data_IF_344997973638
#
_entry.id   IF_344997973638
#
_cell.length_a   1.000
_cell.length_b   1.000
_cell.length_c   1.000
_cell.angle_alpha   90.00
_cell.angle_beta   90.00
_cell.angle_gamma   90.00
#
_symmetry.space_group_name_H-M   'P 1'
#
loop_
_entity.id
_entity.type
_entity.pdbx_description
1 polymer ?
#
# COMPACT_ATOMS: atom_id res chain seq x y z
N UNK A 1 3.41 1.05 14.74
CA UNK A 1 2.55 2.63 14.50
C UNK A 1 2.83 3.59 13.07
N UNK A 2 3.86 4.07 12.74
CA UNK A 2 4.12 4.46 11.34
C UNK A 2 4.03 3.44 10.31
N UNK A 3 4.52 2.51 10.07
CA UNK A 3 3.76 1.31 9.48
C UNK A 3 1.98 1.22 9.13
N UNK A 4 1.51 1.57 9.75
CA UNK A 4 -0.12 1.51 9.75
C UNK A 4 -0.03 2.93 8.97
N UNK A 5 0.60 4.09 9.28
CA UNK A 5 0.24 5.26 8.70
C UNK A 5 0.37 5.20 7.10
N UNK A 6 1.56 4.02 6.94
CA UNK A 6 2.21 4.70 5.33
C UNK A 6 1.06 3.61 4.92
N UNK A 7 0.29 2.20 5.58
CA UNK A 7 -0.17 1.52 5.11
C UNK A 7 -1.81 2.30 4.79
N UNK A 8 -2.03 3.16 5.73
CA UNK A 8 -3.30 4.15 5.51
C UNK A 8 -3.28 5.20 4.40
N UNK A 9 -2.07 5.66 3.90
CA UNK A 9 -1.61 6.88 3.25
C UNK A 9 -1.43 6.49 1.92
N UNK A 10 -0.96 4.96 1.63
CA UNK A 10 -0.34 4.75 0.37
C UNK A 10 -2.22 3.71 -0.01
N UNK A 11 -3.28 3.88 0.73
CA UNK A 11 -4.52 3.73 0.74
C UNK A 11 -5.08 4.43 0.33
N UNK A 12 -5.59 6.24 0.85
CA UNK A 12 -5.92 7.10 0.26
C UNK A 12 -5.09 7.58 -1.23
N UNK A 13 -4.10 7.43 -1.14
CA UNK A 13 -3.40 7.82 -2.63
C UNK A 13 -4.21 6.61 -4.06
N UNK A 14 -4.70 5.41 -3.44
CA UNK A 14 -3.93 4.40 -4.42
C UNK A 14 -6.09 4.64 -4.97
N UNK A 15 -6.81 5.14 -3.84
CA UNK A 15 -8.39 4.83 -4.17
C UNK A 15 -8.42 6.38 -5.40
N UNK A 16 -7.56 7.63 -4.83
CA UNK A 16 -7.52 8.69 -5.39
C UNK A 16 -6.99 8.10 -6.98
N UNK A 17 -6.25 7.82 -7.07
CA UNK A 17 -5.70 7.47 -8.33
C UNK A 17 -6.59 6.64 -9.43
N UNK A 18 -7.36 5.53 -8.74
CA UNK A 18 -8.26 4.60 -9.59
C UNK A 18 -9.58 6.14 -9.66
N UNK A 19 -10.03 6.76 -8.78
CA UNK A 19 -10.98 7.55 -8.92
C UNK A 19 -10.39 8.70 -10.28
N UNK A 20 -9.15 9.21 -10.06
CA UNK A 20 -8.41 9.88 -11.34
C UNK A 20 -8.54 9.47 -12.60
N UNK A 21 -7.76 7.95 -12.43
CA UNK A 21 -8.06 7.08 -13.77
C UNK A 21 -9.22 7.23 -14.36
N UNK A 22 -10.42 6.44 -14.07
CA UNK A 22 -11.87 6.74 -14.03
C UNK A 22 -12.46 7.94 -14.78
N UNK A 23 -12.08 9.03 -13.79
CA UNK A 23 -12.13 10.19 -14.54
C UNK A 23 -11.33 10.74 -16.26
N UNK A 24 -10.27 9.82 -16.16
CA UNK A 24 -8.96 10.48 -17.25
C UNK A 24 -9.68 9.69 -18.24
N UNK A 25 -10.30 8.36 -18.52
CA UNK A 25 -10.96 7.83 -19.23
C UNK A 25 -12.25 8.28 -19.96
N UNK A 26 -13.00 8.64 -18.56
CA UNK A 26 -14.47 9.33 -18.98
C UNK A 26 -13.92 10.57 -19.82
N UNK A 27 -13.35 11.31 -19.72
CA UNK A 27 -12.35 12.79 -20.62
C UNK A 27 -11.79 12.48 -21.81
N UNK A 28 -11.56 11.19 -22.02
CA UNK A 28 -11.33 10.47 -23.28
C UNK A 28 -9.24 10.59 -23.52
N UNK A 29 -9.06 10.86 -21.90
CA UNK A 29 -7.55 10.83 -21.67
C UNK A 29 -6.05 9.57 -21.31
N UNK A 30 -6.48 8.78 -22.33
CA UNK A 30 -5.60 7.94 -22.50
C UNK A 30 -4.00 7.66 -21.49
N UNK A 31 -3.33 8.55 -22.10
CA UNK A 31 -2.16 9.19 -21.49
C UNK A 31 -2.47 9.32 -19.93
N UNK A 32 -3.10 10.30 -19.88
CA UNK A 32 -3.55 10.13 -18.34
C UNK A 32 -4.19 9.73 -17.33
N UNK A 33 -4.64 8.63 -17.84
CA UNK A 33 -6.01 6.93 -17.02
C UNK A 33 -4.53 6.21 -17.01
N UNK A 34 -4.06 5.81 -18.09
CA UNK A 34 -3.01 4.38 -17.83
C UNK A 34 -1.84 5.49 -16.97
N UNK A 35 -1.35 6.25 -16.72
CA UNK A 35 -0.84 7.27 -15.92
C UNK A 35 -1.03 7.23 -14.87
N UNK A 36 -2.16 7.20 -14.14
CA UNK A 36 -2.92 6.74 -12.89
C UNK A 36 -3.08 5.56 -12.48
N UNK A 37 -3.23 4.62 -13.70
CA UNK A 37 -3.12 3.34 -12.99
C UNK A 37 -1.61 2.95 -13.03
N UNK A 38 -1.15 3.49 -13.75
CA UNK A 38 0.59 3.03 -12.72
C UNK A 38 1.08 3.66 -11.62
N UNK A 39 -0.05 4.71 -10.95
CA UNK A 39 0.56 5.22 -9.74
C UNK A 39 -0.48 3.97 -8.41
N UNK A 40 -1.71 3.96 -9.11
CA UNK A 40 -2.24 3.20 -8.70
C UNK A 40 -1.39 1.62 -7.98
N UNK A 41 -1.00 0.82 -9.32
CA UNK A 41 -0.02 -0.11 -8.86
C UNK A 41 1.45 -0.15 -8.09
N UNK A 42 2.03 0.88 -7.86
CA UNK A 42 2.66 1.40 -7.69
C UNK A 42 2.12 1.17 -6.06
N UNK A 43 1.11 2.17 -5.52
CA UNK A 43 0.61 2.14 -3.92
C UNK A 43 0.28 1.30 -3.95
N UNK A 44 0.19 0.12 -4.48
CA UNK A 44 -0.76 -1.70 -3.98
C UNK A 44 0.90 -1.94 -3.97
N UNK A 45 1.54 -1.87 -4.62
CA UNK A 45 2.86 -2.90 -4.17
C UNK A 45 3.85 -2.59 -3.17
N UNK A 46 3.64 -0.99 -2.24
CA UNK A 46 4.16 -0.74 -1.08
C UNK A 46 3.10 -1.02 -0.07
N UNK A 47 2.17 -0.90 -0.17
CA UNK A 47 1.09 -1.72 0.57
C UNK A 47 1.15 -3.31 1.30
N UNK A 48 1.62 -4.04 -0.29
CA UNK A 48 1.86 -5.23 0.31
C UNK A 48 2.95 -5.60 0.78
N UNK A 49 4.41 -4.70 0.55
CA UNK A 49 5.77 -4.78 0.97
C UNK A 49 5.50 -4.28 2.74
N UNK A 50 4.75 -3.31 3.02
CA UNK A 50 4.39 -2.68 4.38
C UNK A 50 3.94 -4.17 5.37
N UNK A 51 2.94 -4.19 4.66
CA UNK A 51 2.00 -5.43 5.26
C UNK A 51 2.49 -6.70 5.71
N UNK A 52 3.55 -6.97 4.67
CA UNK A 52 4.60 -8.72 4.96
C UNK A 52 5.72 -8.02 5.79
N UNK A 53 6.27 -6.82 5.84
CA UNK A 53 7.04 -6.36 6.69
C UNK A 53 6.33 -6.24 8.23
N UNK A 54 5.73 -5.66 8.61
CA UNK A 54 4.59 -5.48 9.88
C UNK A 54 4.33 -7.10 10.20
N UNK A 55 4.38 -8.11 9.68
CA UNK A 55 3.79 -9.51 9.98
C UNK A 55 5.31 -10.12 10.10
N UNK A 56 6.11 -9.85 9.61
CA UNK A 56 7.84 -10.39 10.14
C UNK A 56 8.36 -9.91 11.01
N UNK A 57 8.16 -8.54 11.37
CA UNK A 57 8.32 -7.82 12.73
C UNK A 57 7.23 -8.62 14.15
N UNK A 58 6.29 -8.44 13.63
CA UNK A 58 4.94 -9.87 14.57
C UNK A 58 5.61 -10.81 14.89
N UNK A 59 6.07 -11.50 13.70
CA UNK A 59 6.74 -12.59 14.64
C UNK A 59 8.50 -12.95 14.97
N UNK A 60 8.79 -11.88 14.55
CA UNK A 60 9.94 -11.73 15.02
C UNK A 60 9.49 -11.14 16.45
N UNK A 61 8.78 -10.41 16.88
CA UNK A 61 8.61 -10.29 18.73
C UNK A 61 7.98 -11.56 19.40
N UNK A 62 7.01 -12.25 18.62
CA UNK A 62 6.27 -13.40 19.02
C UNK A 62 7.67 -14.11 19.75
N UNK A 63 8.75 -14.71 18.56
CA UNK A 63 9.38 -15.07 19.08
C UNK A 63 10.67 -15.25 20.09
N UNK A 64 10.82 -13.59 20.31
CA UNK A 64 11.43 -13.51 21.44
C UNK A 64 10.68 -13.70 22.95
N UNK A 65 9.23 -13.30 22.86
CA UNK A 65 8.72 -13.60 23.94
C UNK A 65 8.57 -14.99 24.58
N UNK A 66 8.24 -16.15 23.48
CA UNK A 66 8.63 -16.99 23.62
C UNK A 66 10.14 -17.66 24.06
N UNK A 67 10.97 -17.31 23.96
CA UNK A 67 12.78 -17.85 24.12
C UNK A 67 13.40 -17.08 25.16
N UNK A 68 12.77 -16.04 25.62
CA UNK A 68 13.15 -15.25 26.81
C UNK A 68 12.24 -15.44 27.89
N UNK A 69 11.54 -16.15 28.18
CA UNK A 69 11.21 -16.38 29.57
C UNK A 69 11.21 -18.10 29.65
N UNK A 70 12.40 -18.30 29.53
CA UNK A 70 13.34 -19.92 29.90
C UNK A 70 14.62 -19.44 29.85
#
# INVERSE_FOLDING_TARGET
MWKNIEISVSLIILIGALIFAIYSFYANSIAMGVGALIVALVNCYYMIKEWKEKRDEDYLMLWYLLNVEI
#
